data_IF_814948639949
#
_entry.id   IF_814948639949
#
_cell.length_a   1.000
_cell.length_b   1.000
_cell.length_c   1.000
_cell.angle_alpha   90.00
_cell.angle_beta   90.00
_cell.angle_gamma   90.00
#
_symmetry.space_group_name_H-M   'P 1'
#
loop_
_entity.id
_entity.type
_entity.pdbx_description
1 polymer ?
#
# COMPACT_ATOMS: atom_id res chain seq x y z
N UNK A 1 17.55 -0.56 9.28
CA UNK A 1 16.33 -0.59 8.61
C UNK A 1 16.56 -1.11 7.09
N UNK A 2 15.86 -1.00 6.78
CA UNK A 2 15.28 -1.77 5.29
C UNK A 2 15.90 -0.50 4.28
N UNK A 3 16.84 -0.74 3.34
CA UNK A 3 17.22 -0.04 1.96
C UNK A 3 16.10 0.13 1.31
N UNK A 4 15.18 1.61 0.89
CA UNK A 4 14.63 1.72 0.16
C UNK A 4 13.79 0.68 -1.23
N UNK A 5 14.91 -0.48 -1.70
CA UNK A 5 14.68 -1.07 -2.90
C UNK A 5 14.12 -2.52 -2.09
N UNK A 6 15.09 -2.87 -1.38
CA UNK A 6 13.82 -4.05 -0.58
C UNK A 6 12.84 -3.74 0.30
N UNK A 7 12.33 -2.15 0.97
CA UNK A 7 11.28 -1.84 1.17
C UNK A 7 10.19 -2.27 -0.17
N UNK A 8 10.56 -1.43 -0.99
CA UNK A 8 9.41 -1.39 -1.87
C UNK A 8 9.01 -3.09 -2.76
N UNK A 9 10.27 -3.97 -2.95
CA UNK A 9 10.15 -4.97 -2.98
C UNK A 9 9.42 -5.88 -2.17
N UNK A 10 9.79 -5.50 -0.82
CA UNK A 10 8.52 -6.40 -0.02
C UNK A 10 6.94 -6.04 0.14
N UNK A 11 6.97 -4.25 -0.04
CA UNK A 11 5.64 -3.92 -0.16
C UNK A 11 4.82 -4.55 -1.70
N UNK A 12 5.50 -4.48 -2.69
CA UNK A 12 5.10 -4.95 -4.25
C UNK A 12 4.72 -6.78 -3.89
N UNK A 13 5.36 -7.08 -2.97
CA UNK A 13 5.63 -8.97 -2.84
C UNK A 13 4.07 -9.42 -1.90
N UNK A 14 3.78 -8.47 -1.29
CA UNK A 14 2.67 -8.97 -0.28
C UNK A 14 1.43 -8.25 -0.98
N UNK A 15 1.18 -6.87 -1.20
CA UNK A 15 0.46 -6.06 -1.73
C UNK A 15 -0.10 -6.40 -3.26
N UNK A 16 0.19 -6.79 -3.89
CA UNK A 16 0.03 -7.32 -5.39
C UNK A 16 -0.64 -8.66 -5.38
N UNK A 17 -0.51 -9.56 -4.50
CA UNK A 17 -1.58 -10.78 -4.36
C UNK A 17 -2.75 -10.51 -3.81
N UNK A 18 -2.31 -9.46 -2.80
CA UNK A 18 -3.98 -9.51 -1.92
C UNK A 18 -4.88 -8.71 -2.91
N UNK A 19 -4.46 -7.43 -3.48
CA UNK A 19 -5.01 -6.57 -4.58
C UNK A 19 -5.52 -7.54 -5.54
N UNK A 20 -4.75 -8.26 -6.40
CA UNK A 20 -5.35 -8.96 -7.04
C UNK A 20 -6.04 -10.21 -7.30
N UNK A 21 -5.40 -10.88 -6.22
CA UNK A 21 -7.17 -11.54 -5.66
C UNK A 21 -8.08 -10.93 -5.35
N UNK A 22 -8.63 -9.58 -3.98
CA UNK A 22 -9.30 -9.22 -3.86
C UNK A 22 -10.31 -8.44 -4.95
N UNK A 23 -9.48 -7.95 -5.93
CA UNK A 23 -10.03 -7.22 -7.04
C UNK A 23 -10.65 -8.32 -8.32
N UNK A 24 -10.30 -9.64 -8.59
CA UNK A 24 -10.22 -10.61 -9.49
C UNK A 24 -11.73 -11.19 -8.47
N UNK A 25 -11.83 -11.20 -7.73
CA UNK A 25 -13.11 -12.01 -6.75
C UNK A 25 -13.91 -10.94 -6.46
N UNK A 26 -13.55 -10.53 -6.17
CA UNK A 26 -14.85 -9.07 -5.62
C UNK A 26 -15.48 -8.25 -6.84
N UNK A 27 -14.51 -8.43 -7.58
CA UNK A 27 -15.02 -7.34 -8.79
C UNK A 27 -15.02 -7.83 -10.25
N UNK A 28 -14.66 -9.09 -10.57
CA UNK A 28 -14.38 -9.53 -11.61
C UNK A 28 -13.20 -9.25 -12.51
N UNK A 29 -12.71 -8.12 -12.31
CA UNK A 29 -11.16 -7.74 -12.93
C UNK A 29 -10.33 -9.12 -13.46
N UNK A 30 -9.71 -8.83 -14.74
CA UNK A 30 -8.64 -9.85 -15.08
C UNK A 30 -7.68 -9.76 -14.20
N UNK A 31 -6.89 -10.82 -14.06
CA UNK A 31 -6.12 -10.85 -13.28
C UNK A 31 -4.37 -9.75 -13.29
N UNK A 32 -4.28 -10.10 -15.04
CA UNK A 32 -2.99 -9.07 -15.50
C UNK A 32 -3.65 -7.61 -15.16
N UNK A 33 -5.15 -6.91 -15.07
CA UNK A 33 -5.14 -5.66 -15.01
C UNK A 33 -5.32 -5.33 -13.53
N UNK A 34 -5.54 -6.52 -12.60
CA UNK A 34 -5.49 -6.29 -10.98
C UNK A 34 -4.05 -5.97 -10.45
N UNK A 35 -3.28 -7.09 -11.56
CA UNK A 35 -1.86 -6.48 -11.16
C UNK A 35 -1.04 -5.39 -10.97
N UNK A 36 -1.79 -5.24 -12.51
CA UNK A 36 -1.23 -3.63 -13.40
C UNK A 36 -1.74 -2.57 -12.69
N UNK A 37 -2.95 -2.82 -12.10
CA UNK A 37 -3.30 -1.61 -11.19
C UNK A 37 -2.97 -1.66 -9.39
N UNK A 38 -2.53 -3.03 -8.85
CA UNK A 38 -1.65 -2.94 -7.64
C UNK A 38 -0.47 -2.33 -8.13
N UNK A 39 0.23 -2.71 -8.83
CA UNK A 39 1.64 -1.94 -9.09
C UNK A 39 1.86 -0.66 -9.34
N UNK A 40 0.81 -0.22 -10.05
CA UNK A 40 0.41 0.96 -10.58
C UNK A 40 0.28 2.15 -9.33
N UNK A 41 -0.63 1.67 -7.97
CA UNK A 41 -0.97 1.95 -7.08
C UNK A 41 0.11 2.29 -5.86
N UNK A 42 0.80 1.64 -6.10
CA UNK A 42 1.98 1.16 -5.03
C UNK A 42 3.16 1.48 -5.62
N UNK A 43 3.42 1.90 -6.83
CA UNK A 43 4.34 2.46 -7.19
C UNK A 43 4.03 4.13 -7.12
N UNK A 44 3.18 4.83 -7.44
CA UNK A 44 2.77 6.06 -6.89
C UNK A 44 2.41 6.62 -5.32
N UNK A 45 2.47 5.52 -4.52
CA UNK A 45 2.22 5.85 -2.96
C UNK A 45 3.75 5.81 -2.22
N UNK A 46 4.10 4.83 -2.58
CA UNK A 46 4.98 4.03 -1.89
C UNK A 46 6.30 4.89 -2.13
N UNK A 47 6.76 5.80 -3.16
CA UNK A 47 8.23 6.50 -3.18
C UNK A 47 8.12 7.78 -2.38
N UNK A 48 6.66 8.57 -1.98
CA UNK A 48 6.29 9.65 -1.37
C UNK A 48 6.10 9.44 0.04
N UNK A 49 6.27 7.97 0.49
CA UNK A 49 5.69 7.93 1.65
C UNK A 49 7.09 7.59 2.16
N UNK A 50 7.90 6.54 1.91
CA UNK A 50 8.87 6.61 1.68
C UNK A 50 9.80 8.07 2.18
N UNK A 51 10.23 9.10 1.19
CA UNK A 51 10.91 10.13 0.92
C UNK A 51 10.32 11.15 2.56
N UNK A 52 8.44 10.98 2.93
CA UNK A 52 8.00 11.92 3.76
C UNK A 52 8.34 10.91 5.05
N UNK A 53 8.47 10.28 5.29
CA UNK A 53 8.89 9.14 6.63
C UNK A 53 10.33 9.60 6.64
N UNK A 54 11.52 9.10 5.86
CA UNK A 54 12.88 8.91 6.43
C UNK A 54 13.15 10.00 7.10
N UNK A 55 13.01 11.97 7.17
CA UNK A 55 13.43 12.68 8.04
C UNK A 55 12.80 12.45 9.38
N UNK A 56 12.21 11.92 9.51
CA UNK A 56 11.33 11.62 11.23
C UNK A 56 12.10 10.65 11.91
N UNK A 57 12.79 8.89 11.30
CA UNK A 57 13.28 8.49 11.59
C UNK A 57 14.38 8.68 12.58
N UNK A 58 13.78 7.65 13.54
CA UNK A 58 14.57 8.01 15.23
C UNK A 58 14.12 8.85 16.19
N UNK A 59 12.85 10.34 16.18
CA UNK A 59 12.24 11.15 16.30
C UNK A 59 11.07 10.71 17.28
N UNK A 60 10.93 11.36 18.28
CA UNK A 60 9.57 10.98 19.47
C UNK A 60 8.12 10.97 18.64
N UNK A 61 8.08 11.69 17.54
CA UNK A 61 6.76 11.79 16.70
C UNK A 61 6.84 10.80 15.96
N UNK A 62 8.21 10.02 15.77
CA UNK A 62 8.03 9.12 14.56
C UNK A 62 6.39 8.30 14.39
N UNK A 63 6.36 8.00 15.49
CA UNK A 63 5.46 6.83 15.28
C UNK A 63 3.82 7.76 15.05
N UNK A 64 3.26 8.54 15.29
CA UNK A 64 2.32 9.19 15.11
C UNK A 64 2.30 9.92 13.47
N UNK A 65 3.44 10.23 13.16
CA UNK A 65 3.90 10.75 11.54
C UNK A 65 3.58 8.95 10.73
N UNK A 66 3.77 8.24 10.97
CA UNK A 66 3.28 6.78 10.63
C UNK A 66 2.14 6.62 10.25
N UNK A 67 1.02 6.98 11.62
CA UNK A 67 -0.04 6.51 11.54
C UNK A 67 -0.59 7.44 10.52
N UNK A 68 -0.44 8.97 10.81
CA UNK A 68 -1.05 9.87 9.69
C UNK A 68 -0.97 9.70 8.37
N UNK A 69 0.51 9.08 8.12
CA UNK A 69 1.43 8.64 6.34
C UNK A 69 0.24 7.89 5.91
N UNK A 70 0.68 7.05 6.78
CA UNK A 70 -0.41 5.83 6.06
C UNK A 70 -1.67 5.96 6.01
N UNK A 71 -2.61 6.66 6.75
CA UNK A 71 -4.03 6.55 6.89
C UNK A 71 -4.06 7.95 4.82
N UNK A 72 -3.07 9.19 5.26
CA UNK A 72 -3.38 9.53 3.82
C UNK A 72 -2.81 8.36 2.46
N UNK A 73 -1.74 7.95 2.51
CA UNK A 73 -1.71 7.01 1.88
C UNK A 73 -2.76 6.02 0.96
N UNK A 74 -3.18 5.38 2.04
CA UNK A 74 -4.72 4.29 2.23
C UNK A 74 -5.53 5.20 1.47
N UNK A 75 -5.66 6.78 2.00
CA UNK A 75 -6.71 7.58 1.25
C UNK A 75 -6.63 7.88 -0.30
N UNK A 76 -5.21 8.17 -1.00
CA UNK A 76 -4.74 8.39 -2.30
C UNK A 76 -4.94 6.83 -2.41
N UNK A 77 -4.51 6.36 -2.32
CA UNK A 77 -4.63 4.29 -2.83
C UNK A 77 -6.21 3.95 -2.89
N UNK A 78 -6.98 4.30 -2.45
CA UNK A 78 -8.50 3.88 -2.54
C UNK A 78 -8.82 5.35 -4.19
N UNK A 79 -8.55 6.72 -4.28
CA UNK A 79 -8.80 6.87 -4.71
C UNK A 79 -8.42 6.88 -6.38
N UNK A 80 -7.17 6.30 -6.17
CA UNK A 80 -6.70 5.83 -7.37
C UNK A 80 -7.38 4.14 -7.81
N UNK A 81 -7.77 3.59 -7.33
CA UNK A 81 -8.74 2.62 -7.29
C UNK A 81 -9.88 3.04 -7.91
N UNK A 82 -10.55 3.64 -7.23
CA UNK A 82 -11.57 4.44 -7.95
C UNK A 82 -11.72 4.55 -9.03
N UNK A 83 -10.70 5.74 -9.48
CA UNK A 83 -10.56 6.32 -10.75
C UNK A 83 -9.80 5.28 -12.15
N UNK A 84 -9.28 4.07 -11.55
CA UNK A 84 -8.50 2.98 -12.33
C UNK A 84 -9.53 2.31 -13.11
N UNK A 85 -10.42 1.85 -11.82
CA UNK A 85 -11.66 0.59 -12.35
C UNK A 85 -12.64 1.52 -12.50
N UNK A 86 -13.09 3.04 -12.48
CA UNK A 86 -14.23 3.63 -12.76
C UNK A 86 -14.87 3.26 -11.90
N UNK A 87 -14.97 2.92 -10.48
CA UNK A 87 -16.15 2.29 -9.86
C UNK A 87 -16.20 3.03 -8.33
N UNK A 88 -16.87 3.64 -7.74
CA UNK A 88 -17.02 4.51 -6.61
C UNK A 88 -18.17 3.63 -5.47
N UNK A 89 -17.11 2.14 -5.01
CA UNK A 89 -17.22 1.29 -4.55
C UNK A 89 -17.08 1.58 -2.67
N UNK A 90 -16.95 1.65 -1.72
CA UNK A 90 -16.59 1.80 -0.10
C UNK A 90 -15.94 0.85 -0.04
N UNK A 91 -15.59 -0.43 -0.07
CA UNK A 91 -14.81 -1.73 -0.30
C UNK A 91 -13.39 -1.49 -0.95
N UNK A 92 -13.25 -0.83 -2.18
CA UNK A 92 -11.80 -0.29 -2.35
C UNK A 92 -11.35 0.48 -1.51
N UNK A 93 -11.96 1.00 -0.59
CA UNK A 93 -11.16 1.84 0.24
C UNK A 93 -10.95 0.89 1.39
N UNK A 94 -11.41 -0.14 2.41
CA UNK A 94 -11.45 -1.00 3.00
C UNK A 94 -10.19 -2.33 2.35
N UNK A 95 -10.10 -2.60 0.97
CA UNK A 95 -9.05 -3.14 0.67
C UNK A 95 -8.01 -1.97 0.48
N UNK A 96 -7.70 -0.97 0.27
CA UNK A 96 -6.57 -0.32 0.49
C UNK A 96 -5.67 -0.43 1.79
N UNK A 97 -6.66 0.06 2.87
CA UNK A 97 -6.25 -0.20 4.67
C UNK A 97 -5.88 -1.49 4.64
N UNK A 98 -6.67 -2.62 4.26
CA UNK A 98 -6.43 -3.90 4.37
C UNK A 98 -5.05 -4.32 3.65
N UNK A 99 -4.33 -4.07 2.81
CA UNK A 99 -2.96 -3.95 1.80
C UNK A 99 -2.42 -3.46 2.32
N UNK A 100 -2.11 -1.86 2.68
CA UNK A 100 -1.52 -1.47 3.56
C UNK A 100 -0.98 -2.07 5.05
N UNK A 101 -2.20 -2.36 5.50
CA UNK A 101 -1.87 -3.30 7.25
C UNK A 101 -1.20 -4.23 6.42
N UNK A 102 -1.48 -4.95 5.89
CA UNK A 102 -0.40 -6.48 5.60
C UNK A 102 0.80 -6.16 5.22
N UNK A 103 1.33 -5.14 4.54
CA UNK A 103 2.44 -4.84 3.96
C UNK A 103 3.37 -4.26 5.38
N UNK A 104 2.69 -3.06 6.24
CA UNK A 104 2.93 -2.64 7.17
C UNK A 104 3.50 -3.97 8.28
N UNK A 105 3.01 -5.08 8.00
CA UNK A 105 2.35 -6.02 9.28
C UNK A 105 4.20 -6.93 8.83
N UNK A 106 4.08 -7.06 7.87
CA UNK A 106 5.49 -7.85 6.83
C UNK A 106 6.62 -7.31 7.20
N UNK A 107 6.60 -5.98 7.07
CA UNK A 107 8.00 -4.90 7.19
C UNK A 107 8.06 -5.17 8.85
N UNK A 108 7.09 -4.93 9.71
CA UNK A 108 7.63 -5.39 11.23
C UNK A 108 7.77 -6.60 11.42
N UNK A 109 7.13 -7.61 10.95
CA UNK A 109 7.69 -9.32 11.07
C UNK A 109 9.61 -9.21 10.47
N UNK A 110 9.55 -8.71 9.56
CA UNK A 110 11.05 -8.88 8.80
C UNK A 110 11.93 -7.82 9.55
N UNK A 111 11.69 -6.90 10.49
CA UNK A 111 12.14 -5.76 10.86
C UNK A 111 12.77 -6.53 12.48
N UNK A 112 11.93 -7.57 13.09
CA UNK A 112 12.10 -8.29 14.29
C UNK A 112 12.59 -9.83 14.20
N UNK A 113 12.99 -10.40 12.86
CA UNK A 113 13.83 -11.49 12.53
C UNK A 113 14.73 -11.12 12.21
#
# INVERSE_FOLDING_TARGET
MLRYPAALALTLAVEIPVYAAALRWGWAVTWRRAALCALGVNLATHPLLWWLLAPWTGRSAYPLVVVVAEAVVCGAEAVLLVWWLRRRDPLLAVLAVAANAASVLAGLIYASA
#
